data_IF_787412916141
#
_entry.id   IF_787412916141
#
_cell.length_a   1.000
_cell.length_b   1.000
_cell.length_c   1.000
_cell.angle_alpha   90.00
_cell.angle_beta   90.00
_cell.angle_gamma   90.00
#
_symmetry.space_group_name_H-M   'P 1'
#
loop_
_entity.id
_entity.type
_entity.pdbx_description
1 polymer ?
#
# COMPACT_ATOMS: atom_id res chain seq x y z
N UNK A 1 -5.90 -27.51 12.06
CA UNK A 1 -7.30 -27.60 11.21
C UNK A 1 -8.28 -28.35 11.86
N UNK A 2 -9.44 -27.49 12.33
CA UNK A 2 -10.72 -28.08 12.57
C UNK A 2 -11.56 -28.14 11.75
N UNK A 3 -11.59 -27.07 10.69
CA UNK A 3 -12.62 -27.15 9.59
C UNK A 3 -12.21 -26.36 8.45
N UNK A 4 -12.56 -26.98 7.61
CA UNK A 4 -12.47 -26.12 6.18
C UNK A 4 -11.48 -26.55 4.93
N UNK A 5 -10.31 -25.74 4.28
CA UNK A 5 -9.84 -26.28 2.82
C UNK A 5 -8.48 -25.62 3.80
N UNK A 6 -7.40 -26.51 3.21
CA UNK A 6 -5.83 -26.42 2.96
C UNK A 6 -5.56 -26.65 1.98
N UNK A 7 -5.01 -25.46 0.96
CA UNK A 7 -4.15 -25.64 -0.72
C UNK A 7 -2.80 -25.38 -0.04
N UNK A 8 -1.89 -26.44 -0.14
CA UNK A 8 -0.44 -25.68 -0.61
C UNK A 8 -0.11 -25.66 -1.55
N UNK A 9 1.17 -25.09 -1.71
CA UNK A 9 1.83 -25.08 -2.98
C UNK A 9 3.03 -26.79 -2.59
N UNK A 10 3.51 -26.43 -4.17
CA UNK A 10 4.76 -27.23 -4.50
C UNK A 10 5.86 -27.51 -3.37
N UNK A 11 5.90 -26.27 -2.57
CA UNK A 11 7.17 -26.17 -2.09
C UNK A 11 6.70 -26.44 -0.20
N UNK A 12 5.77 -26.55 0.00
CA UNK A 12 4.86 -26.68 1.18
C UNK A 12 4.06 -25.08 2.06
N UNK A 13 4.58 -24.30 1.29
CA UNK A 13 3.84 -23.21 1.40
C UNK A 13 2.38 -23.50 1.52
N UNK A 14 2.05 -22.75 2.39
CA UNK A 14 0.32 -22.71 2.66
C UNK A 14 -0.29 -21.30 2.17
N UNK A 15 -1.20 -21.52 0.88
CA UNK A 15 -1.46 -21.08 0.27
C UNK A 15 -2.80 -20.25 0.79
N UNK A 16 -3.66 -21.36 1.62
CA UNK A 16 -5.30 -20.82 1.66
C UNK A 16 -4.93 -22.16 2.84
N UNK A 17 -5.67 -21.37 3.97
CA UNK A 17 -5.56 -21.98 5.41
C UNK A 17 -7.22 -21.25 6.24
N UNK A 18 -8.12 -22.02 6.76
CA UNK A 18 -8.98 -21.24 8.04
C UNK A 18 -8.25 -20.37 8.60
N UNK A 19 -7.11 -19.81 9.15
CA UNK A 19 -6.45 -18.65 10.01
C UNK A 19 -6.26 -17.36 9.31
N UNK A 20 -5.49 -17.74 8.32
CA UNK A 20 -4.85 -16.97 6.87
C UNK A 20 -5.71 -16.87 5.68
N UNK A 21 -6.75 -15.29 6.10
CA UNK A 21 -7.38 -15.08 4.91
C UNK A 21 -6.71 -14.70 3.64
N UNK A 22 -7.30 -14.96 2.26
CA UNK A 22 -6.92 -14.64 1.41
C UNK A 22 -7.39 -12.99 0.99
N UNK A 23 -6.28 -12.40 0.53
CA UNK A 23 -6.71 -10.50 0.35
C UNK A 23 -7.44 -10.58 -0.76
N UNK A 24 -8.87 -10.34 -0.82
CA UNK A 24 -9.39 -10.02 -2.16
C UNK A 24 -9.60 -8.61 -2.99
N UNK A 25 -9.44 -8.03 -3.92
CA UNK A 25 -9.74 -6.98 -4.79
C UNK A 25 -11.32 -6.75 -4.44
N UNK A 26 -11.60 -5.44 -3.66
CA UNK A 26 -12.86 -5.31 -3.58
C UNK A 26 -13.10 -4.05 -4.47
N UNK A 27 -11.90 -3.38 -4.73
CA UNK A 27 -12.35 -2.18 -5.73
C UNK A 27 -11.40 -1.42 -6.38
N UNK A 28 -11.05 -0.69 -7.48
CA UNK A 28 -10.06 -0.34 -8.29
C UNK A 28 -10.72 1.14 -8.79
N UNK A 29 -9.70 2.01 -9.35
CA UNK A 29 -9.93 3.32 -9.87
C UNK A 29 -8.59 4.05 -9.75
N UNK A 30 -8.78 4.91 -9.93
CA UNK A 30 -8.16 6.10 -10.41
C UNK A 30 -7.83 7.15 -9.48
N UNK A 31 -6.96 7.91 -9.09
CA UNK A 31 -6.66 8.94 -8.39
C UNK A 31 -6.24 10.07 -8.95
N UNK A 32 -6.90 11.25 -9.07
CA UNK A 32 -6.35 12.71 -9.64
C UNK A 32 -5.27 13.62 -9.20
N UNK A 33 -4.71 14.65 -9.64
CA UNK A 33 -4.30 15.50 -9.86
C UNK A 33 -4.59 16.23 -8.38
N UNK A 34 -4.24 16.94 -7.26
CA UNK A 34 -4.58 18.04 -6.20
C UNK A 34 -3.09 18.22 -5.82
N UNK A 35 -2.77 19.28 -5.81
CA UNK A 35 -1.47 19.80 -5.81
C UNK A 35 -1.33 19.98 -3.95
N UNK A 36 -1.37 20.96 -3.01
CA UNK A 36 -1.43 21.05 -1.79
C UNK A 36 -2.11 20.51 -1.23
N UNK A 37 -3.55 20.11 -1.48
CA UNK A 37 -3.93 19.57 -1.10
C UNK A 37 -4.70 17.83 -0.74
N UNK A 38 -5.41 17.34 0.54
CA UNK A 38 -5.64 16.28 0.86
C UNK A 38 -6.55 15.47 -0.39
N UNK A 39 -5.87 14.40 -1.11
CA UNK A 39 -6.78 13.76 -1.96
C UNK A 39 -8.17 12.83 -1.26
N UNK A 40 -9.21 12.98 -2.04
CA UNK A 40 -10.16 12.00 -0.81
C UNK A 40 -10.92 11.06 -2.28
N UNK A 41 -11.05 9.47 -1.46
CA UNK A 41 -11.45 8.36 -3.02
C UNK A 41 -12.61 7.95 -1.75
N UNK A 42 -13.41 7.73 -2.20
CA UNK A 42 -14.83 7.02 -1.68
C UNK A 42 -14.81 5.95 -2.58
N UNK A 43 -14.95 4.40 -1.61
CA UNK A 43 -15.61 3.77 -2.57
C UNK A 43 -16.84 3.78 -2.90
N UNK A 44 -17.34 3.02 -3.89
CA UNK A 44 -18.78 2.59 -4.48
C UNK A 44 -19.53 2.18 -3.62
N UNK A 45 -19.48 1.16 -2.85
CA UNK A 45 -20.19 0.83 -1.29
C UNK A 45 -19.39 1.18 -0.29
N UNK A 46 -19.81 0.70 1.17
CA UNK A 46 -18.72 0.47 2.14
C UNK A 46 -18.11 -1.01 2.19
N UNK A 47 -16.91 -1.46 2.63
CA UNK A 47 -16.11 -2.17 2.51
C UNK A 47 -16.71 -3.09 4.24
N UNK A 48 -17.51 -3.93 3.85
CA UNK A 48 -17.70 -4.82 5.04
C UNK A 48 -16.63 -5.61 5.61
N UNK A 49 -15.77 -5.06 5.95
CA UNK A 49 -14.44 -5.82 6.78
C UNK A 49 -13.92 -5.62 8.07
N UNK A 50 -13.68 -6.51 9.08
CA UNK A 50 -13.41 -5.94 10.80
C UNK A 50 -12.51 -5.54 10.69
N UNK A 51 -11.59 -5.48 9.78
CA UNK A 51 -9.84 -4.97 9.16
C UNK A 51 -9.83 -3.76 8.12
N UNK A 52 -9.35 -3.09 8.95
CA UNK A 52 -9.06 -1.70 7.02
C UNK A 52 -8.17 -2.43 5.73
N UNK A 53 -9.14 -1.77 4.96
CA UNK A 53 -8.60 -2.49 3.33
C UNK A 53 -7.16 -2.01 3.74
N UNK A 54 -6.53 -2.87 2.61
CA UNK A 54 -4.89 -3.14 1.89
C UNK A 54 -5.02 -2.09 0.83
N UNK A 55 -4.50 -0.98 0.73
CA UNK A 55 -4.53 -0.01 -0.62
C UNK A 55 -3.04 0.15 -1.39
N UNK A 56 -3.32 -0.22 -2.32
CA UNK A 56 -2.27 -0.64 -3.09
C UNK A 56 -2.57 0.65 -4.43
N UNK A 57 -1.35 1.38 -4.61
CA UNK A 57 -1.35 2.44 -5.97
C UNK A 57 -0.37 2.20 -6.92
N UNK A 58 -0.49 2.63 -8.33
CA UNK A 58 0.32 2.97 -9.07
C UNK A 58 0.57 3.91 -9.70
N UNK A 59 1.24 5.26 -9.53
CA UNK A 59 1.76 6.72 -9.51
C UNK A 59 1.98 6.82 -11.29
N UNK A 60 1.59 7.69 -12.03
CA UNK A 60 1.50 7.70 -13.59
C UNK A 60 3.16 8.04 -13.60
N UNK A 61 3.71 8.83 -12.87
CA UNK A 61 5.19 9.28 -12.59
C UNK A 61 5.33 9.59 -11.38
N UNK A 62 6.49 11.04 -11.40
CA UNK A 62 7.44 11.21 -10.07
C UNK A 62 5.95 12.03 -9.00
N UNK A 63 6.09 11.55 -8.48
CA UNK A 63 5.69 11.93 -6.85
C UNK A 63 5.70 11.13 -5.81
N UNK A 64 5.75 11.19 -4.27
CA UNK A 64 5.21 10.55 -3.58
C UNK A 64 4.22 10.66 -2.64
N UNK A 65 3.72 9.85 -2.14
CA UNK A 65 2.35 9.76 -1.05
C UNK A 65 2.04 10.01 0.09
N UNK A 66 1.90 10.59 0.83
CA UNK A 66 2.29 10.73 2.78
C UNK A 66 0.74 10.89 3.33
N UNK A 67 0.64 10.55 4.29
CA UNK A 67 -0.53 11.22 5.39
C UNK A 67 -1.35 10.61 5.14
N UNK A 68 -1.44 8.71 4.94
CA UNK A 68 -2.46 8.01 4.24
C UNK A 68 -3.32 7.70 5.28
N UNK A 69 -4.59 7.88 4.80
CA UNK A 69 -5.61 7.69 6.47
C UNK A 69 -7.28 6.87 5.54
N UNK A 70 -7.52 5.69 5.95
CA UNK A 70 -8.55 5.26 5.81
C UNK A 70 -9.90 6.49 6.38
N UNK A 71 -11.04 6.05 5.85
CA UNK A 71 -12.20 6.82 6.06
C UNK A 71 -13.60 5.54 6.40
N UNK A 72 -14.10 5.56 7.11
CA UNK A 72 -15.01 4.75 7.70
C UNK A 72 -14.64 4.14 9.44
N UNK A 73 -14.76 3.14 9.53
CA UNK A 73 -14.38 2.12 10.82
C UNK A 73 -14.42 0.51 10.54
N UNK A 74 -14.10 -0.24 11.17
CA UNK A 74 -14.70 -1.75 10.99
C UNK A 74 -15.97 -1.86 11.01
N UNK A 75 -15.90 -3.02 9.39
CA UNK A 75 -17.41 -3.51 8.98
C UNK A 75 -18.06 -1.89 8.07
N UNK A 76 -17.38 -0.90 7.80
CA UNK A 76 -18.07 -0.07 7.42
C UNK A 76 -17.12 0.77 6.47
N UNK A 77 -15.84 0.62 5.73
CA UNK A 77 -15.08 1.14 5.74
C UNK A 77 -15.28 2.02 3.83
N UNK A 78 -15.43 2.98 3.63
CA UNK A 78 -15.83 4.35 3.40
C UNK A 78 -14.99 4.33 2.07
N UNK A 79 -13.76 4.74 2.32
CA UNK A 79 -13.02 5.12 1.17
C UNK A 79 -11.39 5.44 2.15
N UNK A 80 -10.46 6.29 1.63
CA UNK A 80 -9.57 6.70 2.25
C UNK A 80 -8.67 7.72 1.46
N UNK A 81 -8.08 8.41 2.34
CA UNK A 81 -7.53 9.89 1.64
C UNK A 81 -5.44 9.68 1.88
N UNK A 82 -5.17 11.19 1.52
CA UNK A 82 -3.59 10.57 1.27
C UNK A 82 -3.47 12.29 0.67
N UNK A 83 -2.40 12.79 0.52
CA UNK A 83 -1.29 13.56 -0.15
C UNK A 83 -0.60 13.15 -1.01
N UNK A 84 -0.27 14.53 -1.77
CA UNK A 84 0.73 14.11 -2.86
C UNK A 84 1.66 15.15 -2.69
N UNK A 85 3.11 14.44 -2.91
CA UNK A 85 4.45 15.72 -2.76
C UNK A 85 5.43 15.36 -3.74
N UNK A 86 6.09 16.73 -4.18
CA UNK A 86 7.09 16.70 -5.04
C UNK A 86 8.18 17.71 -4.35
N UNK A 87 9.27 17.18 -5.29
CA UNK A 87 10.68 17.68 -4.75
C UNK A 87 11.12 18.48 -6.19
N UNK A 88 12.08 19.79 -5.58
CA UNK A 88 12.16 20.64 -6.56
C UNK A 88 13.38 20.02 -7.51
N UNK A 89 14.14 19.01 -6.94
CA UNK A 89 15.46 18.66 -7.90
C UNK A 89 15.59 17.46 -8.08
N UNK A 90 14.20 16.91 -8.96
CA UNK A 90 14.33 15.71 -9.18
C UNK A 90 13.14 16.16 -10.67
N UNK A 91 12.77 14.86 -11.26
CA UNK A 91 12.13 15.12 -12.35
C UNK A 91 10.89 15.84 -12.35
N UNK A 92 10.09 16.58 -13.33
CA UNK A 92 8.86 17.42 -13.31
C UNK A 92 7.95 16.33 -12.53
N UNK A 93 7.17 16.39 -11.80
CA UNK A 93 5.70 15.71 -11.34
C UNK A 93 5.37 15.13 -12.02
N UNK A 94 4.34 13.89 -12.07
CA UNK A 94 3.17 13.57 -13.14
C UNK A 94 2.56 12.95 -11.98
N UNK A 95 1.22 14.09 -11.35
CA UNK A 95 0.44 13.37 -10.81
C UNK A 95 -0.43 12.40 -10.80
N UNK A 96 -1.46 11.98 -9.94
CA UNK A 96 -2.18 10.68 -10.32
C UNK A 96 -1.98 9.56 -10.31
N UNK A 97 -2.96 8.46 -10.55
CA UNK A 97 -2.25 7.17 -10.68
C UNK A 97 -3.69 6.36 -10.55
N UNK A 98 -3.49 4.96 -10.44
CA UNK A 98 -4.41 3.88 -10.16
C UNK A 98 -4.23 3.38 -8.67
N UNK A 99 -5.39 2.97 -8.64
CA UNK A 99 -5.42 2.32 -6.90
C UNK A 99 -6.32 0.95 -7.00
N UNK A 100 -5.75 0.04 -6.13
CA UNK A 100 -6.78 -1.06 -5.53
C UNK A 100 -6.95 -0.93 -4.13
N UNK A 101 -7.85 -1.41 -3.38
CA UNK A 101 -8.36 -2.36 -2.46
C UNK A 101 -8.42 -3.34 -2.26
N UNK A 102 -7.92 -4.08 -1.23
CA UNK A 102 -7.88 -5.45 -1.09
C UNK A 102 -8.56 -5.54 0.18
N UNK A 103 -9.12 -6.46 0.79
CA UNK A 103 -9.83 -6.70 2.35
C UNK A 103 -9.61 -8.19 1.98
N UNK A 104 -9.77 -8.44 3.52
CA UNK A 104 -9.53 -9.50 4.04
C UNK A 104 -11.62 -9.83 4.84
N UNK A 105 -11.91 -11.40 5.36
CA UNK A 105 -13.08 -11.77 6.35
C UNK A 105 -14.48 -10.96 5.70
N UNK A 106 -14.60 -10.46 4.17
CA UNK A 106 -15.42 -10.09 3.71
C UNK A 106 -16.64 -11.14 3.93
N UNK A 107 -18.21 -10.70 3.53
CA UNK A 107 -19.43 -11.02 3.41
C UNK A 107 -19.18 -12.02 2.39
N UNK A 108 -19.95 -13.05 2.40
CA UNK A 108 -20.08 -14.53 1.19
C UNK A 108 -20.73 -13.87 0.34
N UNK A 109 -20.48 -13.82 -0.83
CA UNK A 109 -21.10 -13.66 -2.23
C UNK A 109 -21.96 -14.75 -2.37
N UNK A 110 -23.42 -14.41 -3.01
CA UNK A 110 -24.21 -15.45 -2.95
C UNK A 110 -24.83 -16.17 -4.72
N UNK A 111 -23.55 -16.00 -5.17
CA UNK A 111 -23.23 -16.70 -6.71
C UNK A 111 -22.41 -18.07 -6.21
N UNK A 112 -22.34 -18.93 -7.61
CA UNK A 112 -21.87 -20.00 -7.54
C UNK A 112 -20.46 -20.10 -7.92
N UNK A 113 -19.44 -20.75 -6.95
CA UNK A 113 -18.01 -20.60 -6.95
C UNK A 113 -17.60 -21.61 -5.39
N UNK A 114 -16.40 -21.77 -5.21
CA UNK A 114 -15.88 -22.13 -4.36
C UNK A 114 -15.13 -20.94 -3.21
N UNK A 115 -16.08 -21.18 -1.67
CA UNK A 115 -15.96 -20.57 -1.01
C UNK A 115 -15.23 -21.31 0.51
N UNK A 116 -13.88 -20.88 0.68
CA UNK A 116 -13.52 -21.47 2.08
C UNK A 116 -13.81 -20.23 3.13
N UNK A 117 -14.80 -21.00 4.53
CA UNK A 117 -14.51 -20.23 5.10
C UNK A 117 -14.00 -20.48 6.66
N UNK A 118 -14.09 -19.46 7.88
CA UNK A 118 -13.13 -19.98 8.93
C UNK A 118 -14.05 -20.18 9.87
N UNK A 119 -13.87 -20.79 11.32
CA UNK A 119 -15.20 -21.34 12.26
C UNK A 119 -16.08 -20.50 12.86
N UNK A 120 -16.00 -18.64 12.34
CA UNK A 120 -17.33 -18.01 12.37
C UNK A 120 -17.54 -17.28 11.44
N UNK A 121 -18.08 -18.60 10.39
CA UNK A 121 -18.16 -18.48 8.84
C UNK A 121 -17.85 -16.94 8.17
N UNK A 122 -16.48 -16.75 8.41
CA UNK A 122 -16.16 -15.35 7.71
C UNK A 122 -15.53 -16.22 6.84
N UNK A 123 -15.20 -15.15 5.56
CA UNK A 123 -14.74 -15.68 3.63
C UNK A 123 -13.07 -15.55 4.05
N UNK A 124 -12.89 -17.04 3.63
CA UNK A 124 -10.81 -17.09 3.62
C UNK A 124 -10.78 -17.13 2.33
N UNK A 125 -11.02 -17.31 1.14
CA UNK A 125 -11.39 -17.73 0.05
C UNK A 125 -12.60 -17.51 -0.77
N UNK A 126 -12.81 -17.00 -1.76
CA UNK A 126 -14.05 -17.08 -2.94
C UNK A 126 -13.36 -16.60 -4.26
N UNK A 127 -13.59 -17.84 -4.94
CA UNK A 127 -12.92 -18.22 -6.28
C UNK A 127 -13.79 -17.01 -6.93
N UNK A 128 -14.76 -16.52 -6.43
CA UNK A 128 -15.51 -15.13 -7.53
C UNK A 128 -15.01 -13.85 -7.57
N UNK A 129 -13.75 -13.73 -6.63
CA UNK A 129 -13.46 -12.38 -6.17
C UNK A 129 -11.75 -12.56 -6.39
N UNK A 130 -11.67 -11.21 -7.03
CA UNK A 130 -9.87 -11.21 -7.99
C UNK A 130 -8.96 -11.61 -6.40
N UNK A 131 -8.55 -12.20 -6.58
CA UNK A 131 -7.15 -12.17 -5.12
C UNK A 131 -5.94 -11.07 -5.69
N UNK A 132 -5.51 -10.73 -4.69
CA UNK A 132 -4.09 -9.82 -4.84
C UNK A 132 -3.29 -10.74 -4.98
N UNK A 133 -2.34 -10.33 -6.22
CA UNK A 133 -1.28 -11.19 -6.25
C UNK A 133 0.46 -10.43 -6.11
N UNK A 134 0.96 -11.06 -4.97
CA UNK A 134 2.11 -10.21 -5.02
C UNK A 134 3.37 -10.63 -6.06
N UNK A 135 4.19 -9.65 -6.61
CA UNK A 135 5.10 -9.85 -7.43
C UNK A 135 6.31 -9.43 -6.53
N UNK A 136 6.64 -9.08 -5.84
CA UNK A 136 8.04 -9.04 -4.82
C UNK A 136 7.63 -8.33 -3.71
N UNK A 137 8.74 -7.98 -2.95
CA UNK A 137 8.82 -7.10 -1.63
C UNK A 137 10.13 -6.78 -1.30
N UNK A 138 10.11 -6.02 -0.55
CA UNK A 138 11.69 -5.38 0.38
C UNK A 138 11.53 -5.10 1.53
N UNK A 139 12.66 -5.01 2.14
CA UNK A 139 12.36 -4.74 3.47
C UNK A 139 13.76 -3.62 3.81
N UNK A 140 14.99 -3.59 3.81
CA UNK A 140 16.24 -2.79 3.86
C UNK A 140 15.76 -1.67 2.59
N UNK A 141 16.03 -0.51 3.21
CA UNK A 141 15.97 0.28 2.13
C UNK A 141 17.34 1.47 2.87
N UNK A 142 18.42 1.26 1.45
CA UNK A 142 19.63 2.50 1.06
C UNK A 142 19.61 3.63 1.71
N UNK A 143 20.52 4.07 2.31
CA UNK A 143 20.25 6.05 2.35
C UNK A 143 20.49 6.24 1.00
N UNK A 144 19.89 7.38 0.61
CA UNK A 144 19.78 8.13 -0.74
C UNK A 144 20.47 9.35 -0.83
N UNK A 145 19.39 10.40 -0.13
CA UNK A 145 19.74 11.83 0.21
C UNK A 145 19.02 12.47 1.44
N UNK A 146 19.98 13.16 1.57
CA UNK A 146 19.68 14.37 2.74
C UNK A 146 19.76 15.59 2.37
N UNK A 147 18.50 16.25 2.88
CA UNK A 147 18.46 17.71 2.64
C UNK A 147 18.17 18.56 3.66
N UNK A 148 19.47 18.95 4.21
CA UNK A 148 19.52 20.39 5.41
C UNK A 148 18.33 21.28 5.38
N UNK A 149 17.71 21.82 4.37
CA UNK A 149 16.95 23.03 4.38
C UNK A 149 15.62 22.88 3.33
N UNK A 150 14.97 21.61 4.24
CA UNK A 150 13.50 21.55 3.51
C UNK A 150 12.71 22.45 4.09
N UNK A 151 11.73 22.75 3.36
CA UNK A 151 10.84 23.72 4.04
C UNK A 151 10.05 23.67 5.26
N UNK A 152 10.45 25.17 5.90
CA UNK A 152 9.76 25.42 7.50
C UNK A 152 11.28 24.94 8.05
N UNK A 153 12.20 24.79 7.99
CA UNK A 153 13.31 24.52 8.39
C UNK A 153 13.93 23.36 8.94
N UNK A 154 12.72 22.42 7.76
CA UNK A 154 13.14 21.26 8.71
C UNK A 154 13.87 20.46 7.51
N UNK A 155 14.57 19.18 7.96
CA UNK A 155 15.19 18.13 7.49
C UNK A 155 14.84 16.58 6.91
N UNK A 156 15.14 16.69 5.80
CA UNK A 156 14.75 15.49 4.98
C UNK A 156 15.68 14.80 4.85
N UNK A 157 15.31 13.22 5.19
CA UNK A 157 15.93 12.31 4.64
C UNK A 157 15.59 11.28 3.47
N UNK A 158 16.06 10.92 2.75
CA UNK A 158 15.25 9.78 1.80
C UNK A 158 16.55 8.64 1.89
N UNK A 159 15.36 7.32 1.47
CA UNK A 159 15.86 6.36 1.04
C UNK A 159 15.38 5.72 -0.19
N UNK A 160 16.27 4.87 -0.65
CA UNK A 160 15.83 4.10 -2.35
C UNK A 160 16.05 2.62 -1.85
N UNK A 161 15.16 2.20 -2.77
CA UNK A 161 15.15 0.31 -3.34
C UNK A 161 14.86 0.16 -4.36
N UNK A 162 15.83 -0.41 -5.18
CA UNK A 162 14.90 -1.20 -6.76
C UNK A 162 14.05 -1.48 -7.04
N UNK A 163 12.95 -0.67 -8.30
CA UNK A 163 12.05 -1.36 -8.13
C UNK A 163 11.91 -2.21 -9.48
N UNK A 164 11.88 -3.53 -9.61
CA UNK A 164 12.28 -4.17 -10.77
C UNK A 164 10.91 -5.02 -11.39
N UNK A 165 9.96 -4.52 -10.57
CA UNK A 165 8.46 -5.46 -10.77
C UNK A 165 7.76 -4.70 -12.18
N UNK A 166 8.34 -3.58 -12.62
CA UNK A 166 7.88 -2.63 -14.11
C UNK A 166 6.77 -1.77 -13.87
N UNK A 167 6.11 -1.25 -14.91
CA UNK A 167 5.88 0.04 -14.51
C UNK A 167 4.32 0.08 -14.15
N UNK A 168 3.79 -1.08 -14.28
CA UNK A 168 2.38 -1.80 -14.93
C UNK A 168 1.56 -2.25 -12.89
N UNK A 169 3.15 -2.50 -11.97
CA UNK A 169 2.68 -2.60 -10.53
C UNK A 169 2.29 -1.73 -9.91
N UNK A 170 1.69 -2.20 -8.47
CA UNK A 170 1.48 -1.49 -7.47
C UNK A 170 2.12 -1.10 -6.26
N UNK A 171 2.22 -0.42 -5.43
CA UNK A 171 2.70 -0.62 -4.53
C UNK A 171 1.59 -0.92 -3.32
N UNK A 172 1.52 -1.13 -1.57
CA UNK A 172 0.97 -0.75 -1.13
C UNK A 172 1.63 0.66 -0.05
N UNK A 173 0.31 1.22 -0.07
CA UNK A 173 0.61 2.32 0.91
C UNK A 173 0.39 2.78 1.76
N UNK A 174 -1.12 2.02 2.25
CA UNK A 174 -2.02 1.82 3.98
C UNK A 174 -0.97 1.48 5.33
N UNK A 175 0.13 0.54 4.71
CA UNK A 175 0.97 0.46 6.16
C UNK A 175 2.41 1.55 6.14
N UNK A 176 2.43 2.30 5.24
CA UNK A 176 3.63 3.33 5.21
C UNK A 176 2.98 4.69 6.31
N UNK A 177 1.85 4.45 6.59
CA UNK A 177 1.52 5.71 7.82
C UNK A 177 1.74 5.29 8.83
N UNK A 178 2.72 4.23 9.61
CA UNK A 178 3.37 4.37 10.94
C UNK A 178 4.68 5.16 10.74
N UNK A 179 5.14 6.04 11.71
CA UNK A 179 6.18 6.66 12.00
C UNK A 179 7.20 5.95 12.50
N UNK A 180 8.49 5.78 11.67
CA UNK A 180 9.93 5.32 12.71
C UNK A 180 10.36 5.59 13.37
N UNK A 181 10.50 5.46 14.78
CA UNK A 181 10.43 6.08 15.85
C UNK A 181 11.78 7.21 15.85
N UNK A 182 12.35 7.15 15.24
CA UNK A 182 13.82 8.19 14.10
C UNK A 182 13.46 9.22 13.31
N UNK A 183 12.28 8.78 12.82
CA UNK A 183 11.39 10.34 12.11
C UNK A 183 10.95 11.02 13.08
N UNK A 184 10.10 12.22 12.41
CA UNK A 184 9.29 13.18 13.00
C UNK A 184 7.73 12.91 12.57
N UNK A 185 7.81 12.25 11.72
CA UNK A 185 6.33 11.86 11.06
C UNK A 185 6.66 10.23 9.94
N UNK A 186 5.75 9.95 9.56
CA UNK A 186 5.69 9.02 8.56
C UNK A 186 5.97 8.74 7.25
N UNK A 187 6.46 7.86 7.13
CA UNK A 187 7.26 8.24 5.35
C UNK A 187 6.40 8.01 4.36
N UNK A 188 6.82 9.56 3.71
CA UNK A 188 6.32 9.71 2.04
C UNK A 188 6.96 8.64 1.33
N UNK A 189 6.00 7.88 0.14
CA UNK A 189 6.38 6.73 -0.32
C UNK A 189 6.18 6.92 -2.18
N UNK A 190 6.84 6.86 -2.91
CA UNK A 190 7.17 6.97 -4.50
C UNK A 190 7.77 7.18 -5.42
N UNK A 191 7.83 7.47 -6.30
CA UNK A 191 8.50 7.62 -7.20
C UNK A 191 9.06 9.07 -7.38
N UNK A 192 10.66 9.09 -7.94
CA UNK A 192 10.77 10.74 -8.04
C UNK A 192 11.39 10.47 -9.58
N UNK A 193 11.50 10.08 -10.30
CA UNK A 193 11.76 9.75 -11.88
C UNK A 193 10.81 8.80 -12.60
N UNK A 194 10.76 9.41 -13.14
CA UNK A 194 10.01 8.77 -14.80
C UNK A 194 10.08 7.48 -15.47
N UNK A 195 11.23 6.45 -15.11
CA UNK A 195 11.57 5.47 -15.18
C UNK A 195 10.56 4.52 -14.22
N UNK A 196 10.51 5.21 -12.61
CA UNK A 196 10.03 4.08 -12.02
C UNK A 196 10.86 2.98 -11.91
N UNK A 197 11.69 2.83 -11.90
CA UNK A 197 12.67 1.83 -11.60
C UNK A 197 13.65 1.54 -9.99
N UNK A 198 13.40 2.48 -9.64
CA UNK A 198 13.96 2.85 -8.18
C UNK A 198 12.43 3.75 -7.12
N UNK A 199 12.23 3.30 -6.23
CA UNK A 199 10.93 3.57 -5.35
C UNK A 199 11.86 4.34 -4.54
N UNK A 200 11.48 5.42 -3.50
CA UNK A 200 11.96 6.34 -2.47
C UNK A 200 11.03 6.34 -1.43
N UNK A 201 11.46 6.21 -0.35
CA UNK A 201 10.78 6.26 1.06
C UNK A 201 11.38 7.84 1.36
N UNK A 202 10.84 9.04 1.85
CA UNK A 202 11.11 10.26 2.49
C UNK A 202 10.46 10.06 3.72
N UNK A 203 11.01 10.74 4.66
CA UNK A 203 10.81 11.40 6.02
C UNK A 203 11.56 12.27 6.45
N UNK A 204 11.02 13.04 7.28
CA UNK A 204 11.43 14.20 8.15
C UNK A 204 12.04 13.63 9.11
N UNK A 205 13.16 14.33 9.48
CA UNK A 205 14.39 13.64 11.01
C UNK A 205 14.90 15.53 11.54
N UNK A 206 15.06 14.77 12.86
CA UNK A 206 15.83 15.45 13.58
C UNK A 206 17.37 16.12 13.08
N UNK A 207 17.89 14.99 12.36
CA UNK A 207 19.62 15.24 11.49
C UNK A 207 19.62 14.45 10.87
N UNK A 208 20.69 14.62 10.15
CA UNK A 208 20.83 13.53 9.33
C UNK A 208 21.28 11.49 10.04
N UNK A 209 20.78 10.55 8.98
CA UNK A 209 20.80 9.73 10.02
C UNK A 209 21.26 8.11 9.17
N UNK A 210 22.31 7.83 9.55
CA UNK A 210 23.01 6.64 9.00
C UNK A 210 22.21 5.40 9.34
N UNK A 211 20.82 5.46 10.32
CA UNK A 211 20.18 4.20 10.76
C UNK A 211 19.76 3.68 9.42
N UNK A 212 19.65 2.11 9.68
CA UNK A 212 19.42 1.22 8.73
C UNK A 212 17.36 1.62 8.64
N UNK A 213 16.96 1.89 7.61
CA UNK A 213 15.57 2.63 7.31
C UNK A 213 14.67 0.57 7.08
N UNK A 214 14.48 0.30 7.66
CA UNK A 214 13.21 -0.87 7.73
C UNK A 214 12.20 -1.22 7.88
N UNK A 215 11.94 -1.09 6.41
CA UNK A 215 10.00 -0.52 6.00
C UNK A 215 9.90 -1.25 5.39
N UNK A 216 8.64 -2.51 5.38
CA UNK A 216 8.02 -3.15 4.13
C UNK A 216 7.71 -2.76 3.14
N UNK A 217 8.12 -2.78 1.95
CA UNK A 217 7.90 -2.66 0.77
C UNK A 217 6.93 -3.74 0.16
N UNK A 218 5.75 -4.07 -0.29
CA UNK A 218 4.73 -4.70 -0.91
C UNK A 218 4.72 -4.72 -2.16
N UNK A 219 4.85 -4.76 -3.11
CA UNK A 219 4.51 -4.99 -4.73
C UNK A 219 3.41 -6.07 -4.84
N UNK A 220 2.51 -5.47 -5.79
CA UNK A 220 1.44 -6.51 -6.57
C UNK A 220 1.19 -6.12 -8.20
N UNK A 221 0.19 -7.13 -8.68
CA UNK A 221 -0.22 -6.85 -9.86
C UNK A 221 -1.57 -6.13 -10.27
#
# INVERSE_FOLDING_TARGET
>A
MSYGALIRGNSGQTIIDDVNPCMHIVESGTYGVQGATELVISYSTPINSPYEPYVYVRPNGPHQIYQFRHLGGPGAWTGFAFYQSIFRDTEPPVYGGQWKAAAVMLPRTGRWGLQVFDGQSRVMFDSNREIVRFVGGAQTWSKYAFNPNWPGGMRLQTWALPYPYGTSTYYMVSHFNLKPWFTLEPPRVGFLYSSRTTIFASALVPDETNRPFNWPLIAVA
#
